data_IF_616141483913
#
_entry.id   IF_616141483913
#
_cell.length_a   1.000
_cell.length_b   1.000
_cell.length_c   1.000
_cell.angle_alpha   90.00
_cell.angle_beta   90.00
_cell.angle_gamma   90.00
#
_symmetry.space_group_name_H-M   'P 1'
#
loop_
_entity.id
_entity.type
_entity.pdbx_description
1 polymer ?
#
# COMPACT_ATOMS: atom_id res chain seq x y z
N UNK A 1 -5.07 16.52 -14.99
CA UNK A 1 -4.90 15.33 -14.14
C UNK A 1 -6.61 15.02 -13.77
N UNK A 2 -7.21 13.82 -13.54
CA UNK A 2 -8.07 13.97 -13.39
C UNK A 2 -8.62 13.47 -11.93
N UNK A 3 -9.70 13.18 -11.18
CA UNK A 3 -9.99 12.86 -10.05
C UNK A 3 -9.18 11.25 -9.58
N UNK A 4 -9.24 10.27 -10.79
CA UNK A 4 -8.68 8.77 -10.38
C UNK A 4 -7.25 9.34 -10.20
N UNK A 5 -6.27 9.71 -11.26
CA UNK A 5 -4.97 10.01 -11.00
C UNK A 5 -4.67 10.59 -10.01
N UNK A 6 -5.21 11.73 -9.17
CA UNK A 6 -4.89 12.14 -7.84
C UNK A 6 -5.03 10.95 -6.60
N UNK A 7 -6.11 9.98 -6.83
CA UNK A 7 -6.20 8.94 -5.99
C UNK A 7 -4.87 7.99 -6.13
N UNK A 8 -4.54 7.64 -6.98
CA UNK A 8 -3.78 6.51 -7.33
C UNK A 8 -2.39 7.36 -6.81
N UNK A 9 -2.11 8.70 -7.53
CA UNK A 9 -0.52 9.27 -7.12
C UNK A 9 -0.47 9.34 -5.54
N UNK A 10 -1.84 9.70 -4.61
CA UNK A 10 -1.81 9.48 -2.99
C UNK A 10 -1.80 8.70 -2.86
N UNK A 11 -1.82 7.32 -3.48
CA UNK A 11 -1.84 5.71 -3.05
C UNK A 11 -0.35 5.41 -2.85
N UNK A 12 0.38 6.06 -4.56
CA UNK A 12 1.42 5.32 -4.42
C UNK A 12 2.71 6.22 -3.42
N UNK A 13 2.31 7.47 -2.98
CA UNK A 13 3.16 8.13 -2.25
C UNK A 13 3.10 7.06 -0.44
N UNK A 14 1.72 7.44 -0.02
CA UNK A 14 1.54 6.54 0.88
C UNK A 14 2.34 4.58 0.86
N UNK A 15 2.46 4.44 0.13
CA UNK A 15 3.09 2.58 -0.04
C UNK A 15 4.45 2.76 -0.54
N UNK A 16 4.89 3.82 -0.73
CA UNK A 16 6.53 3.73 -0.88
C UNK A 16 7.01 4.47 0.57
N UNK A 17 5.88 5.05 1.43
CA UNK A 17 6.53 5.06 2.66
C UNK A 17 6.42 3.87 3.50
N UNK A 18 5.17 3.12 3.28
CA UNK A 18 5.02 2.02 4.34
C UNK A 18 6.15 0.80 3.36
N UNK A 19 6.73 0.87 2.29
CA UNK A 19 7.73 0.35 1.99
C UNK A 19 9.37 0.94 2.66
N UNK A 20 9.51 1.66 2.86
CA UNK A 20 10.39 2.11 3.79
C UNK A 20 10.52 1.72 4.76
N UNK A 21 9.21 2.08 5.66
CA UNK A 21 8.81 1.06 6.78
C UNK A 21 9.16 -0.17 7.05
N UNK A 22 8.70 -1.03 6.34
CA UNK A 22 8.92 -2.32 6.04
C UNK A 22 10.13 -3.08 5.79
N UNK A 23 10.76 -1.80 5.32
CA UNK A 23 12.10 -2.28 5.22
C UNK A 23 13.15 -2.20 6.68
N UNK A 24 12.87 -1.48 7.00
CA UNK A 24 13.39 -1.10 8.71
C UNK A 24 12.83 -1.92 9.82
N UNK A 25 11.63 -2.08 9.69
CA UNK A 25 10.88 -2.70 10.60
C UNK A 25 10.87 -3.94 10.38
N UNK A 26 11.13 -4.89 10.58
CA UNK A 26 10.59 -6.55 10.46
C UNK A 26 9.18 -6.62 11.11
N UNK A 27 8.80 -6.09 12.30
CA UNK A 27 7.48 -6.70 12.97
C UNK A 27 6.14 -6.31 12.49
N UNK A 28 6.71 -5.36 11.12
CA UNK A 28 5.69 -4.19 10.88
C UNK A 28 4.97 -5.69 9.41
N UNK A 29 5.44 -6.74 9.33
CA UNK A 29 5.17 -7.22 8.28
C UNK A 29 3.62 -8.27 8.62
N UNK A 30 3.71 -8.42 10.53
CA UNK A 30 2.85 -8.99 11.00
C UNK A 30 1.29 -8.35 10.81
N UNK A 31 1.22 -7.28 10.16
CA UNK A 31 0.52 -6.31 9.80
C UNK A 31 -0.53 -6.93 8.56
N UNK A 32 0.10 -7.03 7.55
CA UNK A 32 -0.80 -7.38 6.33
C UNK A 32 -1.40 -8.78 6.41
N UNK A 33 -0.42 -9.74 7.26
CA UNK A 33 -1.22 -10.83 7.40
C UNK A 33 -1.95 -11.47 7.97
N UNK A 34 -2.15 -10.08 9.16
CA UNK A 34 -3.36 -9.62 10.27
C UNK A 34 -4.51 -9.65 9.42
N UNK A 35 -4.41 -8.70 8.92
CA UNK A 35 -5.58 -7.92 7.97
C UNK A 35 -5.98 -9.24 6.67
N UNK A 36 -4.77 -9.78 5.76
CA UNK A 36 -5.57 -10.92 5.27
C UNK A 36 -6.58 -11.95 6.19
N UNK A 37 -5.71 -12.33 7.65
CA UNK A 37 -6.36 -13.44 7.91
C UNK A 37 -7.65 -12.91 8.17
N UNK A 38 -8.05 -11.51 8.77
CA UNK A 38 -9.30 -10.85 9.66
C UNK A 38 -10.45 -10.69 8.12
N UNK A 39 -9.72 -10.57 7.17
CA UNK A 39 -10.74 -10.26 5.35
C UNK A 39 -11.14 -11.59 4.99
N UNK A 40 -10.61 -12.74 5.24
CA UNK A 40 -10.67 -14.26 5.03
C UNK A 40 -12.02 -14.58 6.00
N UNK A 41 -11.51 -14.38 7.22
CA UNK A 41 -12.66 -14.93 8.25
C UNK A 41 -14.32 -14.62 7.93
N UNK A 42 -14.50 -12.83 7.44
CA UNK A 42 -15.43 -12.35 7.44
C UNK A 42 -16.20 -12.72 6.27
N UNK A 43 -16.32 -14.39 5.73
CA UNK A 43 -16.34 -15.30 4.41
C UNK A 43 -17.55 -14.59 3.50
N UNK A 44 -18.12 -13.82 3.17
CA UNK A 44 -18.93 -12.90 2.48
C UNK A 44 -18.73 -11.88 1.72
N UNK A 45 -17.69 -12.40 1.44
CA UNK A 45 -16.97 -11.63 0.06
C UNK A 45 -15.79 -12.55 -0.10
N UNK A 46 -15.32 -13.01 -1.28
CA UNK A 46 -14.68 -13.47 -1.89
C UNK A 46 -13.90 -12.88 -2.63
N UNK A 47 -13.03 -11.79 -2.39
CA UNK A 47 -12.62 -10.64 -3.61
C UNK A 47 -11.15 -11.05 -3.99
N UNK A 48 -11.35 -11.46 -4.94
CA UNK A 48 -10.40 -11.63 -6.28
C UNK A 48 -8.63 -11.27 -5.61
N UNK A 49 -8.83 -9.79 -5.04
CA UNK A 49 -8.07 -8.66 -4.69
C UNK A 49 -7.50 -9.19 -3.20
N UNK A 50 -8.20 -10.18 -2.46
CA UNK A 50 -7.55 -10.54 -1.24
C UNK A 50 -6.86 -12.47 -1.64
N UNK A 51 -7.23 -12.93 -2.24
CA UNK A 51 -7.04 -14.11 -2.94
C UNK A 51 -5.32 -13.95 -3.54
N UNK A 52 -5.68 -12.72 -4.48
CA UNK A 52 -3.98 -11.92 -4.96
C UNK A 52 -3.05 -12.05 -4.44
N UNK A 53 -3.65 -11.01 -3.33
CA UNK A 53 -2.66 -10.78 -2.57
C UNK A 53 -2.12 -12.02 -1.20
N UNK A 54 -2.68 -12.81 -0.58
CA UNK A 54 -2.31 -14.24 0.19
C UNK A 54 -1.53 -14.94 -1.18
N UNK A 55 -1.85 -14.99 -2.17
CA UNK A 55 -0.95 -15.74 -3.67
C UNK A 55 0.55 -14.99 -3.65
N UNK A 56 0.75 -13.72 -3.75
CA UNK A 56 1.60 -12.90 -3.05
C UNK A 56 2.76 -13.19 -2.14
N UNK A 57 1.72 -13.20 -0.95
CA UNK A 57 2.52 -13.46 0.32
C UNK A 57 3.22 -14.83 0.26
N UNK A 58 2.26 -15.76 -0.54
CA UNK A 58 3.19 -17.28 -0.45
C UNK A 58 4.07 -17.37 -1.22
N UNK A 59 4.46 -16.70 -2.41
CA UNK A 59 5.14 -16.97 -3.61
C UNK A 59 6.25 -15.97 -3.91
N UNK A 60 5.87 -14.09 -3.31
CA UNK A 60 6.96 -13.69 -3.57
C UNK A 60 7.73 -13.66 -2.41
N UNK A 61 8.90 -13.11 -2.67
CA UNK A 61 9.45 -12.47 -1.64
C UNK A 61 9.34 -11.16 -0.99
N UNK A 62 10.24 -10.75 -0.24
CA UNK A 62 9.55 -9.33 0.77
C UNK A 62 10.22 -8.18 -0.48
N UNK A 63 11.28 -8.49 -1.23
CA UNK A 63 11.97 -7.11 -1.68
C UNK A 63 10.72 -6.98 -3.08
N UNK A 64 10.22 -8.07 -3.51
CA UNK A 64 9.38 -8.37 -4.68
C UNK A 64 7.77 -8.09 -4.40
N UNK A 65 7.51 -8.06 -2.83
CA UNK A 65 6.66 -7.36 -2.23
C UNK A 65 6.72 -6.02 -2.23
N UNK A 66 7.80 -5.30 -2.23
CA UNK A 66 7.75 -3.85 -1.26
C UNK A 66 7.95 -3.34 -3.24
N UNK A 67 8.48 -4.02 -4.37
CA UNK A 67 8.79 -3.54 -5.69
C UNK A 67 7.28 -3.40 -5.95
N UNK A 68 6.28 -3.93 -5.86
CA UNK A 68 4.52 -3.65 -6.55
C UNK A 68 3.79 -2.72 -5.31
N UNK A 69 4.38 -2.37 -4.33
CA UNK A 69 4.33 -1.12 -3.53
C UNK A 69 4.68 0.14 -3.96
N UNK A 70 5.91 0.22 -4.52
CA UNK A 70 6.60 1.50 -5.04
C UNK A 70 6.23 1.74 -6.71
N UNK A 71 5.78 0.77 -7.59
CA UNK A 71 6.02 0.39 -8.78
C UNK A 71 4.45 1.30 -8.94
N UNK A 72 5.10 2.17 -10.50
CA UNK A 72 3.69 3.06 -11.43
C UNK A 72 3.34 1.72 -12.39
N UNK A 73 3.33 0.70 -12.36
CA UNK A 73 2.61 0.05 -13.86
C UNK A 73 1.23 -0.03 -13.17
N UNK A 74 0.55 -0.58 -13.92
CA UNK A 74 -0.59 -1.05 -13.89
C UNK A 74 -1.35 -1.86 -12.92
N UNK A 75 -0.58 -2.98 -12.98
CA UNK A 75 -0.45 -4.06 -11.18
C UNK A 75 -0.40 -3.39 -10.06
N UNK A 76 0.56 -2.56 -10.07
CA UNK A 76 1.41 -2.25 -8.90
C UNK A 76 0.03 -1.21 -8.44
N UNK A 77 -0.49 -0.03 -9.51
CA UNK A 77 -1.70 0.63 -9.08
C UNK A 77 -2.98 -0.63 -8.72
N UNK A 78 -3.54 -1.28 -9.98
CA UNK A 78 -4.84 -2.23 -9.21
C UNK A 78 -4.06 -2.66 -7.88
N UNK A 79 -3.22 -3.30 -7.86
CA UNK A 79 -3.26 -3.74 -6.33
C UNK A 79 -3.06 -3.33 -5.18
N UNK A 80 -2.53 -2.04 -5.12
CA UNK A 80 -2.64 -0.64 -4.13
C UNK A 80 -3.88 -0.42 -4.23
N UNK A 81 -5.12 -0.58 -4.65
CA UNK A 81 -6.03 -0.33 -4.33
C UNK A 81 -7.04 -1.46 -3.49
N UNK A 82 -6.32 -2.48 -3.28
CA UNK A 82 -6.74 -3.12 -2.51
C UNK A 82 -5.75 -3.84 -0.89
N UNK A 83 -4.91 -3.02 -0.70
CA UNK A 83 -3.88 -2.85 -0.12
C UNK A 83 -4.12 -3.64 1.35
N UNK A 84 -3.62 -4.36 1.33
CA UNK A 84 -3.89 -5.02 2.89
C UNK A 84 -2.71 -4.47 3.93
N UNK A 85 -1.73 -3.21 3.51
CA UNK A 85 -0.73 -2.43 4.18
C UNK A 85 -1.98 -1.40 5.15
N UNK A 86 -2.70 -1.46 5.34
CA UNK A 86 -3.32 -0.79 6.03
C UNK A 86 -3.10 -0.57 7.37
N UNK A 87 -3.10 0.15 8.50
CA UNK A 87 -2.86 0.28 9.30
C UNK A 87 -1.15 0.38 9.89
N UNK A 88 -0.10 0.18 9.30
CA UNK A 88 1.19 0.74 8.94
C UNK A 88 1.56 2.19 9.44
N UNK A 89 0.96 2.92 8.46
CA UNK A 89 1.08 4.37 8.60
C UNK A 89 -0.40 4.92 9.72
N UNK A 90 0.12 5.30 10.77
CA UNK A 90 -0.99 6.44 11.56
C UNK A 90 -1.67 7.46 10.72
N UNK A 91 -2.26 7.93 11.65
CA UNK A 91 -3.05 9.70 11.00
C UNK A 91 -2.54 10.63 11.03
N UNK A 92 -1.63 10.56 11.39
CA UNK A 92 -0.40 11.65 11.99
C UNK A 92 0.42 11.39 10.59
N UNK A 93 1.35 10.17 10.53
CA UNK A 93 2.26 10.24 9.41
C UNK A 93 1.57 10.48 7.50
N UNK A 94 0.43 10.08 8.01
CA UNK A 94 -0.54 9.93 6.90
C UNK A 94 -0.60 11.50 6.01
N UNK A 95 -0.79 12.57 7.35
CA UNK A 95 -1.05 13.73 7.06
C UNK A 95 0.56 14.61 7.04
N UNK A 96 1.15 13.81 7.51
CA UNK A 96 2.52 14.94 7.83
C UNK A 96 3.20 14.26 5.81
N UNK A 97 2.95 13.23 5.42
CA UNK A 97 2.99 12.69 3.74
C UNK A 97 2.00 13.78 3.21
N UNK A 98 1.38 13.68 3.47
CA UNK A 98 0.32 14.31 2.23
C UNK A 98 1.10 15.98 2.20
N UNK A 99 1.51 16.51 3.39
CA UNK A 99 1.54 17.64 3.66
C UNK A 99 2.94 18.18 2.99
N UNK A 100 3.80 17.17 2.78
CA UNK A 100 4.97 17.19 2.88
C UNK A 100 4.82 17.15 1.16
N UNK A 101 3.97 16.83 0.38
CA UNK A 101 4.01 15.90 -1.10
C UNK A 101 3.52 17.34 -1.35
N UNK A 102 2.37 17.92 -1.11
CA UNK A 102 1.98 19.19 -1.01
C UNK A 102 2.47 20.52 -1.06
N UNK A 103 3.42 20.68 -0.18
CA UNK A 103 4.30 21.82 -0.23
C UNK A 103 5.54 21.47 -1.69
N UNK A 104 5.89 20.14 -1.61
CA UNK A 104 7.04 20.16 -2.66
C UNK A 104 5.81 20.42 -4.21
N UNK A 105 5.20 19.96 -4.17
CA UNK A 105 4.74 19.98 -5.49
C UNK A 105 4.24 21.82 -5.95
N UNK A 106 3.75 22.84 -4.81
CA UNK A 106 3.73 24.09 -5.04
C UNK A 106 5.14 24.60 -5.40
N UNK A 107 6.47 24.16 -4.93
CA UNK A 107 7.78 25.03 -5.25
C UNK A 107 8.43 24.46 -6.29
N UNK A 108 7.68 23.69 -7.29
CA UNK A 108 8.46 23.03 -8.43
C UNK A 108 7.16 23.63 -9.88
N UNK A 109 6.11 24.56 -9.83
CA UNK A 109 5.04 24.81 -10.45
C UNK A 109 5.77 26.66 -10.18
#
# INVERSE_FOLDING_TARGET
MNMQQRADERSALLHREIAKKLRIYNELWDIPKRNLSKWKKNRDTESPAINEWEKIFNIKSKEEILSVLEGDNEESVRLRSSSPFTGILNEKERREIFEFYRTKRYKSD
#
